data_IF_479063645666
#
_entry.id   IF_479063645666
#
_cell.length_a   1.000
_cell.length_b   1.000
_cell.length_c   1.000
_cell.angle_alpha   90.00
_cell.angle_beta   90.00
_cell.angle_gamma   90.00
#
_symmetry.space_group_name_H-M   'P 1'
#
loop_
_entity.id
_entity.type
_entity.pdbx_description
1 polymer ?
#
# COMPACT_ATOMS: atom_id res chain seq x y z
N UNK A 1 -56.89 -7.87 18.72
CA UNK A 1 -56.17 -7.21 17.82
C UNK A 1 -54.86 -7.39 18.30
N UNK A 2 -54.00 -7.82 18.22
CA UNK A 2 -52.80 -7.26 18.72
C UNK A 2 -51.93 -6.72 17.83
N UNK A 3 -51.35 -5.75 18.19
CA UNK A 3 -50.28 -5.05 17.31
C UNK A 3 -49.10 -5.46 17.61
N UNK A 4 -48.21 -6.34 16.16
CA UNK A 4 -46.68 -6.70 16.33
C UNK A 4 -46.47 -5.38 16.03
N UNK A 5 -45.40 -4.93 17.23
CA UNK A 5 -44.36 -4.11 17.27
C UNK A 5 -43.11 -4.48 16.72
N UNK A 6 -43.48 -4.40 15.08
CA UNK A 6 -42.06 -4.69 14.00
C UNK A 6 -40.65 -4.15 15.04
N UNK A 7 -39.87 -5.09 14.83
CA UNK A 7 -38.52 -4.62 15.56
C UNK A 7 -37.76 -3.65 14.85
N UNK A 8 -37.32 -2.24 15.51
CA UNK A 8 -36.34 -1.64 14.54
C UNK A 8 -35.61 -1.74 14.55
N UNK A 9 -34.77 -1.87 12.88
CA UNK A 9 -33.42 -2.77 12.65
C UNK A 9 -32.65 -1.54 13.26
N UNK A 10 -31.23 -1.93 13.29
CA UNK A 10 -30.49 -0.43 13.73
C UNK A 10 -30.37 0.37 12.34
N UNK A 11 -30.10 1.90 12.25
CA UNK A 11 -30.37 2.49 11.40
C UNK A 11 -29.03 2.44 10.16
N UNK A 12 -29.51 1.43 9.04
CA UNK A 12 -28.18 0.54 8.15
C UNK A 12 -27.25 1.95 7.89
N UNK A 13 -25.68 1.46 8.36
CA UNK A 13 -25.03 2.09 8.07
C UNK A 13 -24.71 2.89 7.17
N UNK A 14 -24.70 3.90 6.28
CA UNK A 14 -24.56 4.57 5.17
C UNK A 14 -23.40 3.76 4.62
N UNK A 15 -23.74 2.79 3.01
CA UNK A 15 -22.07 2.53 2.41
C UNK A 15 -21.33 3.23 2.39
N UNK A 16 -20.06 2.88 3.01
CA UNK A 16 -18.64 3.39 3.10
C UNK A 16 -18.07 3.24 1.63
N UNK A 17 -17.87 4.75 0.71
CA UNK A 17 -17.75 5.33 -0.44
C UNK A 17 -16.24 4.14 -0.29
N UNK A 18 -16.20 3.67 -1.79
CA UNK A 18 -15.39 2.77 -2.37
C UNK A 18 -14.03 3.69 -1.83
N UNK A 19 -12.77 3.37 -1.36
CA UNK A 19 -11.66 4.48 -0.99
C UNK A 19 -10.83 3.92 -2.25
N UNK A 20 -10.07 4.87 -2.47
CA UNK A 20 -8.93 4.29 -3.46
C UNK A 20 -7.93 3.19 -2.58
N UNK A 21 -8.28 2.00 -2.55
CA UNK A 21 -7.09 0.90 -2.59
C UNK A 21 -5.82 2.06 -2.96
N UNK A 22 -4.70 1.57 -2.01
CA UNK A 22 -3.46 1.72 -1.89
C UNK A 22 -2.74 1.10 -3.07
N UNK A 23 -1.48 1.19 -3.38
CA UNK A 23 -0.89 0.59 -4.21
C UNK A 23 -1.08 -1.20 -4.15
N UNK A 24 -1.01 -2.02 -5.16
CA UNK A 24 -1.46 -3.07 -5.41
C UNK A 24 0.06 -3.74 -4.64
N UNK A 25 -0.21 -4.51 -3.46
CA UNK A 25 0.96 -5.15 -2.86
C UNK A 25 1.68 -6.03 -4.02
N UNK A 26 1.49 -6.43 -4.99
CA UNK A 26 2.07 -7.06 -6.06
C UNK A 26 2.86 -5.82 -6.95
N UNK A 27 2.56 -4.80 -6.70
CA UNK A 27 3.36 -3.65 -7.71
C UNK A 27 4.68 -3.35 -6.39
N UNK A 28 4.22 -3.03 -5.05
CA UNK A 28 5.11 -3.17 -3.83
C UNK A 28 6.17 -4.17 -3.94
N UNK A 29 6.04 -5.50 -4.20
CA UNK A 29 6.59 -6.37 -4.44
C UNK A 29 7.86 -6.51 -5.60
N UNK A 30 6.69 -6.02 -6.59
CA UNK A 30 7.72 -5.41 -8.01
C UNK A 30 8.93 -4.87 -8.26
N UNK A 31 8.49 -3.53 -7.17
CA UNK A 31 9.12 -2.58 -7.04
C UNK A 31 10.47 -3.08 -5.99
N UNK A 32 10.51 -3.68 -5.24
CA UNK A 32 11.60 -4.32 -4.33
C UNK A 32 12.27 -4.96 -4.55
N UNK A 33 11.98 -6.40 -5.48
CA UNK A 33 12.99 -7.03 -6.42
C UNK A 33 13.92 -6.22 -7.89
N UNK A 34 12.84 -5.06 -8.27
CA UNK A 34 13.67 -4.28 -9.09
C UNK A 34 14.70 -3.18 -8.28
N UNK A 35 14.72 -2.77 -7.05
CA UNK A 35 15.18 -2.14 -6.30
C UNK A 35 16.79 -3.03 -5.91
N UNK A 36 16.45 -4.57 -5.50
CA UNK A 36 17.02 -5.07 -5.21
C UNK A 36 18.42 -5.61 -5.76
N UNK A 37 17.96 -5.73 -7.48
CA UNK A 37 18.73 -5.82 -8.40
C UNK A 37 19.06 -5.00 -9.06
N UNK A 38 19.03 -3.72 -9.12
CA UNK A 38 19.87 -2.59 -8.99
C UNK A 38 21.03 -2.27 -8.63
N UNK A 39 20.71 -2.41 -7.18
CA UNK A 39 21.37 -2.24 -6.28
C UNK A 39 22.73 -3.40 -5.89
N UNK A 40 22.35 -4.47 -6.48
CA UNK A 40 23.21 -5.54 -6.55
C UNK A 40 23.87 -5.29 -7.71
N UNK A 41 23.27 -4.85 -9.52
CA UNK A 41 24.39 -4.39 -10.14
C UNK A 41 25.10 -3.09 -9.95
N UNK A 42 24.83 -2.41 -8.83
CA UNK A 42 25.61 -1.06 -8.19
C UNK A 42 26.87 -1.67 -7.58
N UNK A 43 26.70 -2.59 -6.86
CA UNK A 43 27.72 -3.34 -6.31
C UNK A 43 28.88 -4.00 -6.82
N UNK A 44 28.54 -4.17 -8.07
CA UNK A 44 29.32 -4.70 -9.23
C UNK A 44 30.20 -3.83 -9.77
N UNK A 45 29.96 -2.83 -9.97
CA UNK A 45 30.47 -1.34 -10.92
C UNK A 45 30.12 -0.20 -10.19
N UNK A 46 30.70 0.28 -9.23
CA UNK A 46 30.55 0.94 -8.17
C UNK A 46 31.10 2.17 -9.16
N UNK A 47 31.57 2.15 -10.23
CA UNK A 47 31.79 3.22 -11.36
C UNK A 47 31.03 4.06 -12.01
N UNK A 48 29.75 3.35 -12.23
CA UNK A 48 28.30 3.91 -12.67
C UNK A 48 27.62 4.61 -11.29
N UNK A 49 28.06 4.59 -10.57
CA UNK A 49 27.86 4.71 -8.84
C UNK A 49 26.61 5.65 -8.59
N UNK A 50 26.84 7.17 -9.33
CA UNK A 50 26.41 8.42 -8.44
C UNK A 50 24.80 8.83 -9.05
N UNK A 51 24.69 8.66 -10.43
CA UNK A 51 23.39 8.56 -10.56
C UNK A 51 22.47 7.37 -10.53
N UNK A 52 22.52 6.41 -10.50
CA UNK A 52 22.03 5.12 -9.85
C UNK A 52 21.77 4.71 -8.91
N UNK A 53 22.77 5.51 -7.26
CA UNK A 53 22.59 5.81 -6.22
C UNK A 53 21.37 6.39 -6.08
N UNK A 54 21.60 7.44 -6.75
CA UNK A 54 20.05 8.51 -6.41
C UNK A 54 18.98 8.33 -6.62
N UNK A 55 18.64 7.65 -8.04
CA UNK A 55 17.55 6.79 -8.38
C UNK A 55 17.18 6.08 -7.42
N UNK A 56 17.96 4.67 -7.32
CA UNK A 56 18.01 3.70 -6.23
C UNK A 56 17.43 3.87 -4.61
N UNK A 57 17.88 5.15 -3.71
CA UNK A 57 17.26 6.00 -2.90
C UNK A 57 15.84 6.51 -3.55
N UNK A 58 15.81 7.38 -3.84
CA UNK A 58 14.21 8.20 -4.85
C UNK A 58 13.42 6.79 -4.94
N UNK A 59 13.74 5.40 -5.33
CA UNK A 59 12.82 4.35 -5.53
C UNK A 59 12.63 3.84 -4.19
N UNK A 60 13.35 3.58 -3.21
CA UNK A 60 13.20 2.95 -1.82
C UNK A 60 12.33 4.16 -1.05
N UNK A 61 12.47 5.12 -0.86
CA UNK A 61 11.21 5.88 -0.65
C UNK A 61 10.00 5.82 -1.27
N UNK A 62 9.91 5.74 -2.19
CA UNK A 62 8.54 5.16 -3.02
C UNK A 62 8.21 4.03 -2.64
N UNK A 63 8.95 3.24 -2.38
CA UNK A 63 8.60 1.93 -1.92
C UNK A 63 7.99 2.39 -0.15
N UNK A 64 8.83 2.56 0.50
CA UNK A 64 8.35 2.91 2.11
C UNK A 64 7.20 3.77 1.90
N UNK A 65 6.82 4.88 1.04
CA UNK A 65 5.74 5.21 1.21
C UNK A 65 4.41 4.52 0.82
N UNK A 66 4.73 3.35 -0.40
CA UNK A 66 3.51 2.53 -0.79
C UNK A 66 3.52 1.19 0.22
N UNK A 67 4.23 1.08 0.98
CA UNK A 67 4.22 0.19 1.92
C UNK A 67 3.23 1.13 3.48
N UNK A 68 3.55 2.03 3.31
CA UNK A 68 3.06 2.78 4.58
C UNK A 68 1.19 2.93 4.50
N UNK A 69 1.56 3.51 2.96
CA UNK A 69 -0.39 3.53 2.57
C UNK A 69 -1.02 1.84 2.38
N UNK A 70 -0.28 0.78 2.19
CA UNK A 70 -0.94 -0.38 2.61
C UNK A 70 -1.32 -0.64 4.10
N UNK A 71 -0.34 -0.82 4.66
CA UNK A 71 -0.37 -1.08 6.05
C UNK A 71 -1.73 -0.42 6.76
N UNK A 72 -1.46 0.74 6.22
CA UNK A 72 -2.71 2.01 7.30
C UNK A 72 -4.21 1.62 6.42
N UNK A 73 -4.32 1.13 5.43
CA UNK A 73 -5.72 0.61 4.65
C UNK A 73 -5.73 -0.92 5.39
N UNK A 74 -5.21 -1.45 5.69
CA UNK A 74 -4.98 -2.97 6.04
C UNK A 74 -5.67 -2.89 7.58
N UNK A 75 -4.64 -1.97 9.02
CA UNK A 75 -5.50 -1.60 10.01
C UNK A 75 -6.72 -0.68 9.93
N UNK A 76 -7.11 -0.25 8.92
CA UNK A 76 -8.35 0.64 9.10
C UNK A 76 -9.63 -0.28 8.35
N UNK A 77 -9.38 -1.46 8.16
CA UNK A 77 -10.32 -2.49 7.03
C UNK A 77 -10.61 -3.78 8.20
N UNK A 78 -9.75 -3.56 9.32
CA UNK A 78 -9.73 -4.31 10.81
C UNK A 78 -10.47 -3.85 11.78
N UNK A 79 -11.07 -2.81 11.65
CA UNK A 79 -11.79 -1.70 12.67
C UNK A 79 -13.20 -1.74 12.32
#
# INVERSE_FOLDING_TARGET
>A
MTTLQKPTRPPDRPPREPRSRGPSSMLLVGLAVLLLSAGFGLALHPEAGDLGLLLLVLAGILLLIGLEGTVRDDLDAEG
#
